data_IF_715149081470
#
_entry.id   IF_715149081470
#
_cell.length_a   1.000
_cell.length_b   1.000
_cell.length_c   1.000
_cell.angle_alpha   90.00
_cell.angle_beta   90.00
_cell.angle_gamma   90.00
#
_symmetry.space_group_name_H-M   'P 1'
#
loop_
_entity.id
_entity.type
_entity.pdbx_description
1 polymer ?
#
# COMPACT_ATOMS: atom_id res chain seq x y z
N UNK A 1 17.24 2.63 -5.80
CA UNK A 1 15.74 2.82 -6.54
C UNK A 1 15.60 1.59 -7.25
N UNK A 2 16.45 0.84 -7.90
CA UNK A 2 16.10 -0.47 -8.53
C UNK A 2 15.33 -1.52 -7.84
N UNK A 3 15.26 -1.60 -6.27
CA UNK A 3 14.57 -2.41 -5.71
C UNK A 3 12.88 -2.08 -5.25
N UNK A 4 13.12 -0.93 -5.18
CA UNK A 4 11.49 0.10 -5.73
C UNK A 4 10.93 0.22 -6.58
N UNK A 5 11.39 -0.47 -7.64
CA UNK A 5 10.94 -0.50 -9.08
C UNK A 5 10.16 -1.96 -9.14
N UNK A 6 11.31 -2.82 -8.52
CA UNK A 6 11.05 -4.42 -8.19
C UNK A 6 9.80 -4.47 -7.76
N UNK A 7 9.60 -4.00 -6.64
CA UNK A 7 8.40 -3.71 -5.77
C UNK A 7 7.17 -3.32 -6.56
N UNK A 8 7.26 -2.12 -7.01
CA UNK A 8 6.17 -1.75 -8.09
C UNK A 8 5.71 -2.86 -9.09
N UNK A 9 6.86 -3.43 -9.98
CA UNK A 9 6.51 -4.47 -10.53
C UNK A 9 5.54 -5.65 -10.23
N UNK A 10 5.93 -6.12 -8.68
CA UNK A 10 4.83 -6.84 -8.21
C UNK A 10 3.67 -6.60 -7.54
N UNK A 11 3.41 -5.60 -7.30
CA UNK A 11 2.10 -4.46 -6.49
C UNK A 11 1.41 -4.37 -8.11
N UNK A 12 1.58 -4.22 -9.19
CA UNK A 12 1.23 -3.82 -11.11
C UNK A 12 0.88 -5.21 -10.99
N UNK A 13 1.68 -6.03 -10.70
CA UNK A 13 0.59 -7.65 -11.00
C UNK A 13 -0.15 -8.26 -10.42
N UNK A 14 -0.30 -7.69 -9.07
CA UNK A 14 -0.96 -8.31 -8.19
C UNK A 14 -2.33 -7.53 -8.19
N UNK A 15 -2.19 -6.14 -8.50
CA UNK A 15 -3.86 -5.58 -8.92
C UNK A 15 -4.22 -6.17 -10.24
N UNK A 16 -3.46 -6.29 -11.17
CA UNK A 16 -3.96 -6.96 -12.57
C UNK A 16 -4.61 -8.05 -11.96
N UNK A 17 -4.26 -8.80 -11.08
CA UNK A 17 -4.84 -10.82 -11.13
C UNK A 17 -6.07 -10.11 -10.08
N UNK A 18 -6.37 -9.07 -9.71
CA UNK A 18 -7.38 -8.49 -8.55
C UNK A 18 -8.31 -8.07 -10.00
N UNK A 19 -7.65 -7.09 -10.73
CA UNK A 19 -9.06 -6.94 -12.23
C UNK A 19 -9.20 -7.98 -13.00
N UNK A 20 -8.09 -8.99 -13.16
CA UNK A 20 -9.04 -10.25 -13.65
C UNK A 20 -10.17 -11.03 -13.30
N UNK A 21 -10.20 -10.97 -11.78
CA UNK A 21 -10.80 -11.96 -10.40
C UNK A 21 -12.06 -10.40 -10.63
N UNK A 22 -12.24 -9.53 -11.02
CA UNK A 22 -13.20 -8.54 -11.18
C UNK A 22 -13.63 -8.06 -9.77
N UNK A 23 -12.34 -7.82 -8.80
CA UNK A 23 -12.08 -7.13 -7.25
C UNK A 23 -12.41 -6.12 -7.56
N UNK A 24 -11.69 -5.27 -8.39
CA UNK A 24 -10.97 -3.69 -8.36
C UNK A 24 -11.55 -3.50 -9.96
N UNK A 25 -11.97 -2.23 -10.32
CA UNK A 25 -11.68 -1.68 -11.76
C UNK A 25 -10.68 -1.21 -11.69
N UNK A 26 -10.49 0.03 -11.01
CA UNK A 26 -9.30 1.00 -10.61
C UNK A 26 -8.06 0.43 -9.53
N UNK A 27 -6.82 1.17 -9.77
CA UNK A 27 -5.79 1.17 -8.41
C UNK A 27 -6.12 1.83 -7.36
N UNK A 28 -6.56 3.21 -7.45
CA UNK A 28 -7.56 3.48 -6.05
C UNK A 28 -8.80 2.94 -5.71
N UNK A 29 -9.00 2.06 -5.63
CA UNK A 29 -10.11 0.82 -4.87
C UNK A 29 -9.40 0.23 -4.21
N UNK A 30 -7.81 0.06 -3.85
CA UNK A 30 -6.82 -0.81 -3.22
C UNK A 30 -6.39 -0.09 -2.21
N UNK A 31 -5.83 -0.97 -1.14
CA UNK A 31 -4.64 -0.60 -0.37
C UNK A 31 -3.40 -1.43 -0.19
N UNK A 32 -2.21 -0.55 -0.20
CA UNK A 32 -1.09 -1.95 0.17
C UNK A 32 -0.99 -2.06 1.27
N UNK A 33 -0.62 -3.53 1.93
CA UNK A 33 0.34 -3.73 3.34
C UNK A 33 1.28 -4.32 2.91
N UNK A 34 2.98 -4.02 3.62
CA UNK A 34 3.93 -3.63 2.69
C UNK A 34 4.62 -4.67 4.79
N UNK A 35 4.61 -6.26 4.68
CA UNK A 35 4.85 -6.90 5.84
C UNK A 35 6.02 -6.79 6.19
N UNK A 36 6.81 -6.42 7.15
CA UNK A 36 8.42 -7.02 7.38
C UNK A 36 8.59 -8.17 8.10
N UNK A 37 9.27 -8.81 7.95
CA UNK A 37 9.87 -10.04 8.64
C UNK A 37 10.30 -9.64 10.22
N UNK A 38 9.99 -10.38 11.38
CA UNK A 38 10.59 -9.98 12.24
C UNK A 38 11.78 -10.22 12.88
N UNK A 39 12.65 -10.99 12.38
CA UNK A 39 13.81 -11.12 12.55
C UNK A 39 15.19 -10.95 11.78
N UNK A 40 15.02 -9.58 11.64
CA UNK A 40 16.09 -8.63 10.55
C UNK A 40 16.94 -8.05 11.81
N UNK A 41 18.15 -8.48 12.48
CA UNK A 41 19.47 -8.44 13.21
C UNK A 41 19.42 -6.69 13.04
N UNK A 42 19.91 -6.65 11.56
CA UNK A 42 20.23 -5.22 11.25
C UNK A 42 19.33 -4.98 10.00
N UNK A 43 18.86 -3.81 10.26
CA UNK A 43 17.89 -3.10 9.31
C UNK A 43 18.68 -2.34 7.73
N UNK A 44 18.42 -3.51 6.80
CA UNK A 44 18.69 -2.99 5.39
C UNK A 44 18.46 -1.63 5.23
N UNK A 45 18.99 -1.04 4.06
CA UNK A 45 19.08 0.32 3.94
C UNK A 45 17.80 0.63 3.12
N UNK A 46 17.44 -0.97 2.54
CA UNK A 46 16.10 -0.66 1.83
C UNK A 46 15.05 -0.46 3.20
N UNK A 47 14.78 -1.15 3.92
CA UNK A 47 13.93 -0.88 4.50
C UNK A 47 13.83 0.61 5.43
N UNK A 48 15.07 0.76 5.69
CA UNK A 48 14.99 2.28 5.85
C UNK A 48 14.51 3.38 5.05
N UNK A 49 14.42 3.11 3.96
CA UNK A 49 14.60 3.47 2.27
C UNK A 49 12.82 3.21 2.51
N UNK A 50 12.37 2.58 2.88
CA UNK A 50 10.83 2.10 2.75
C UNK A 50 9.92 3.27 3.75
N UNK A 51 10.24 3.06 4.63
CA UNK A 51 10.30 3.67 6.24
C UNK A 51 9.90 5.13 5.40
N UNK A 52 11.20 5.83 5.25
CA UNK A 52 11.21 7.02 5.23
C UNK A 52 10.51 7.72 3.72
N UNK A 53 10.09 6.98 2.88
CA UNK A 53 9.65 6.93 1.78
C UNK A 53 8.00 6.41 1.71
N UNK A 54 7.31 6.58 2.74
CA UNK A 54 6.23 5.99 3.06
C UNK A 54 5.13 7.04 2.24
N UNK A 55 4.87 7.47 2.23
CA UNK A 55 4.47 8.74 1.83
C UNK A 55 4.47 8.48 0.20
N UNK A 56 5.42 8.29 -0.15
CA UNK A 56 5.94 8.11 -1.85
C UNK A 56 4.74 6.66 -2.39
N UNK A 57 5.56 5.93 -1.30
CA UNK A 57 4.47 4.34 -2.10
C UNK A 57 3.47 4.29 -2.61
N UNK A 58 2.44 5.18 -1.58
CA UNK A 58 1.15 5.33 -2.56
C UNK A 58 0.90 5.78 -4.01
N UNK A 59 1.95 6.93 -4.11
CA UNK A 59 2.24 7.65 -5.21
C UNK A 59 2.79 6.75 -6.18
N UNK A 60 4.05 5.71 -5.86
CA UNK A 60 5.04 5.00 -6.89
C UNK A 60 3.67 3.67 -7.30
N UNK A 61 2.81 3.68 -6.39
CA UNK A 61 1.62 2.42 -6.44
C UNK A 61 0.46 2.59 -7.19
N UNK A 62 0.35 3.69 -7.45
CA UNK A 62 -1.18 4.47 -7.79
C UNK A 62 -2.24 4.07 -7.13
N UNK A 63 -2.42 3.57 -5.73
CA UNK A 63 -3.08 3.26 -4.88
C UNK A 63 -3.55 4.01 -4.05
N UNK A 64 -4.85 3.89 -3.35
CA UNK A 64 -5.34 4.85 -2.11
C UNK A 64 -4.28 5.07 -1.06
N UNK A 65 -3.57 4.14 -0.39
CA UNK A 65 -2.74 3.39 0.62
C UNK A 65 -1.91 3.00 0.06
N UNK A 66 -0.46 2.98 0.96
CA UNK A 66 0.60 1.92 1.38
C UNK A 66 0.47 2.17 2.73
N UNK A 67 1.27 0.98 3.30
CA UNK A 67 0.99 0.98 5.06
C UNK A 67 2.21 -0.02 4.79
N UNK A 68 3.20 0.48 6.02
CA UNK A 68 4.11 -0.73 6.52
C UNK A 68 3.20 -1.66 8.39
N UNK A 69 4.07 -2.75 7.80
CA UNK A 69 3.31 -3.40 9.32
C UNK A 69 4.54 -4.52 9.46
N UNK A 70 4.31 -4.77 10.65
CA UNK A 70 5.21 -6.08 10.79
C UNK A 70 4.39 -7.02 10.76
N UNK A 71 5.43 -8.73 10.85
CA UNK A 71 5.00 -9.62 10.88
C UNK A 71 3.72 -10.56 12.10
N UNK A 72 2.74 -10.57 12.00
CA UNK A 72 2.06 -10.81 13.03
C UNK A 72 0.74 -9.66 13.10
N UNK A 73 1.07 -8.44 12.65
CA UNK A 73 0.05 -7.35 12.96
C UNK A 73 -1.27 -7.95 11.80
N UNK A 74 -1.24 -8.35 11.03
CA UNK A 74 -2.70 -8.77 9.63
C UNK A 74 -3.58 -10.15 10.28
N UNK A 75 -3.20 -10.70 11.79
CA UNK A 75 -3.77 -11.68 11.95
C UNK A 75 -5.37 -11.56 12.34
N UNK A 76 -5.73 -10.80 12.22
CA UNK A 76 -7.38 -10.44 12.83
C UNK A 76 -7.89 -9.44 11.71
N UNK A 77 -7.82 -9.29 10.51
CA UNK A 77 -7.91 -8.33 9.63
C UNK A 77 -8.87 -9.77 8.26
N UNK A 78 -9.60 -9.54 8.11
CA UNK A 78 -10.36 -9.75 7.43
C UNK A 78 -11.18 -9.37 6.03
N UNK A 79 -10.22 -9.61 4.91
CA UNK A 79 -11.10 -8.67 4.34
C UNK A 79 -11.95 -9.63 2.90
N UNK A 80 -12.68 -8.60 2.38
CA UNK A 80 -13.59 -9.06 1.01
C UNK A 80 -12.32 -10.25 0.46
N UNK A 81 -11.36 -9.45 -0.15
CA UNK A 81 -10.34 -10.18 -0.84
C UNK A 81 -8.91 -9.90 -0.74
N UNK A 82 -7.74 -10.39 -1.21
CA UNK A 82 -6.72 -10.08 -0.83
C UNK A 82 -5.48 -10.68 -1.68
N UNK A 83 -4.71 -10.12 -2.00
CA UNK A 83 -3.89 -10.74 -2.80
C UNK A 83 -2.10 -10.55 -2.36
N UNK A 84 -1.61 -11.65 -2.38
CA UNK A 84 -0.32 -12.15 -1.49
C UNK A 84 0.93 -11.94 -2.31
N UNK A 85 2.23 -11.43 -2.49
CA UNK A 85 3.38 -11.99 -2.86
C UNK A 85 4.09 -11.87 -1.98
N UNK A 86 5.48 -12.49 -2.29
CA UNK A 86 7.01 -12.33 -1.01
C UNK A 86 7.48 -11.71 -2.55
N UNK A 87 9.07 -11.12 -1.58
CA UNK A 87 9.78 -10.50 -2.08
C UNK A 87 10.63 -10.50 -1.25
N UNK A 88 12.10 -10.81 -1.70
CA UNK A 88 13.74 -10.55 -1.19
C UNK A 88 14.00 -9.53 -0.70
N UNK A 89 14.37 -9.41 0.66
CA UNK A 89 14.69 -8.38 1.05
C UNK A 89 15.93 -7.73 0.11
N UNK A 90 16.80 -7.29 -0.15
CA UNK A 90 17.83 -6.56 -0.86
C UNK A 90 19.10 -6.30 0.56
N UNK A 91 20.28 -6.85 0.19
CA UNK A 91 21.40 -6.10 1.08
C UNK A 91 21.15 -6.80 2.41
N UNK A 92 20.82 -8.19 2.65
CA UNK A 92 20.75 -9.07 3.50
C UNK A 92 21.43 -9.91 3.39
N UNK A 93 22.07 -10.93 4.48
CA UNK A 93 22.84 -12.19 4.16
C UNK A 93 22.01 -12.88 4.57
N UNK A 94 20.60 -13.01 4.51
CA UNK A 94 19.65 -14.02 5.10
C UNK A 94 18.60 -14.07 3.87
N UNK A 95 18.24 -15.44 3.76
CA UNK A 95 17.11 -15.43 3.14
C UNK A 95 15.52 -15.12 2.98
N UNK A 96 15.72 -13.52 3.79
CA UNK A 96 14.19 -12.98 4.28
C UNK A 96 13.97 -12.26 3.55
N UNK A 97 12.35 -12.84 3.57
CA UNK A 97 11.55 -11.85 2.41
C UNK A 97 10.52 -11.38 3.59
N UNK A 98 10.22 -10.16 2.74
CA UNK A 98 8.81 -8.87 3.13
C UNK A 98 7.64 -9.61 2.19
N UNK A 99 6.40 -9.64 2.64
CA UNK A 99 5.20 -9.53 2.14
C UNK A 99 4.20 -9.04 1.48
N UNK A 100 4.28 -8.75 0.49
CA UNK A 100 3.53 -7.24 -0.34
C UNK A 100 1.51 -8.19 -0.32
N UNK A 101 0.99 -7.62 0.10
CA UNK A 101 -0.91 -7.77 0.36
C UNK A 101 -1.09 -6.59 -0.65
N UNK A 102 -1.89 -7.09 -1.48
CA UNK A 102 -2.80 -5.89 -1.93
C UNK A 102 -4.12 -5.91 -1.39
N UNK A 103 -4.89 -5.25 -1.09
CA UNK A 103 -6.46 -5.45 -0.56
C UNK A 103 -7.79 -4.34 -0.68
N UNK A 104 -8.66 -4.22 -0.94
CA UNK A 104 -9.48 -3.29 -1.01
C UNK A 104 -9.14 -2.49 0.24
N UNK A 105 -9.39 -0.87 -0.55
CA UNK A 105 -9.53 0.27 0.19
C UNK A 105 -10.52 0.08 1.04
N UNK A 106 -9.98 0.65 2.64
CA UNK A 106 -10.98 0.62 4.12
C UNK A 106 -12.00 1.65 4.08
N UNK A 107 -11.34 2.77 2.81
CA UNK A 107 -12.42 4.36 3.15
C UNK A 107 -13.29 4.57 2.22
N UNK A 108 -13.79 5.35 2.21
CA UNK A 108 -15.11 5.75 0.70
C UNK A 108 -14.00 6.52 -0.41
N UNK A 109 -14.48 6.77 -1.71
CA UNK A 109 -14.10 7.19 -2.62
C UNK A 109 -14.22 9.07 -2.53
N UNK A 110 -13.45 9.78 -2.32
CA UNK A 110 -13.18 11.23 -2.42
C UNK A 110 -14.17 11.80 -3.96
N UNK A 111 -15.01 12.84 -3.91
CA UNK A 111 -15.80 13.23 -5.38
C UNK A 111 -14.67 13.94 -6.04
N UNK A 112 -13.68 14.94 -5.07
CA UNK A 112 -13.09 15.61 -5.87
C UNK A 112 -11.53 14.94 -6.34
N UNK A 113 -10.56 13.97 -5.60
CA UNK A 113 -9.36 13.47 -5.78
C UNK A 113 -9.49 12.28 -6.52
N UNK A 114 -10.58 11.40 -6.01
CA UNK A 114 -11.03 9.84 -6.84
C UNK A 114 -10.55 8.72 -5.87
N UNK A 115 -9.41 9.39 -4.90
CA UNK A 115 -8.32 8.62 -3.63
C UNK A 115 -9.80 8.03 -2.65
N UNK A 116 -9.49 7.05 -2.08
CA UNK A 116 -10.46 6.07 -1.29
C UNK A 116 -9.61 6.94 -0.07
N UNK A 117 -10.19 7.99 0.33
CA UNK A 117 -9.22 8.10 2.18
C UNK A 117 -10.39 9.21 2.41
N UNK A 118 -11.56 9.11 1.98
CA UNK A 118 -13.06 9.78 2.85
C UNK A 118 -13.71 9.17 3.86
N UNK A 119 -13.55 9.68 4.94
CA UNK A 119 -14.71 8.65 6.10
C UNK A 119 -16.00 8.90 5.79
N UNK A 120 -17.21 7.69 5.77
CA UNK A 120 -18.19 7.37 5.38
C UNK A 120 -18.90 8.74 5.74
N UNK A 121 -18.31 9.29 6.82
CA UNK A 121 -19.47 10.53 7.26
C UNK A 121 -18.99 11.87 6.88
N UNK A 122 -17.86 12.10 5.94
CA UNK A 122 -17.52 13.16 5.32
C UNK A 122 -17.40 13.15 3.90
N UNK A 123 -18.34 14.68 3.20
CA UNK A 123 -18.26 14.71 1.95
C UNK A 123 -17.15 14.84 0.91
N UNK A 124 -16.03 15.17 1.54
CA UNK A 124 -14.69 15.19 1.17
C UNK A 124 -13.30 14.56 1.86
N UNK A 125 -12.31 14.06 1.25
CA UNK A 125 -11.32 13.66 2.40
C UNK A 125 -10.51 14.61 2.94
N UNK A 126 -9.88 14.78 4.02
CA UNK A 126 -9.11 16.00 4.95
C UNK A 126 -8.26 17.14 4.15
N UNK A 127 -7.90 16.26 2.82
CA UNK A 127 -7.16 17.02 1.76
C UNK A 127 -7.57 18.22 1.19
N UNK A 128 -8.88 17.51 0.40
CA UNK A 128 -9.59 18.12 -0.15
C UNK A 128 -10.54 19.16 0.27
N UNK A 129 -10.96 19.07 1.43
CA UNK A 129 -11.36 19.96 2.82
C UNK A 129 -10.32 21.28 2.40
N UNK A 130 -9.42 21.40 3.16
CA UNK A 130 -8.28 21.46 3.51
C UNK A 130 -7.62 22.86 2.33
N UNK A 131 -8.31 22.26 0.85
CA UNK A 131 -7.52 23.51 -0.15
C UNK A 131 -8.59 23.90 -0.54
N UNK A 132 -9.99 23.50 -0.15
CA UNK A 132 -11.16 24.24 -0.52
C UNK A 132 -11.60 25.73 0.46
N UNK A 133 -11.08 25.20 1.90
CA UNK A 133 -10.95 26.01 3.39
C UNK A 133 -10.05 27.43 2.49
N UNK A 134 -9.06 27.45 2.11
CA UNK A 134 -7.91 27.85 1.62
C UNK A 134 -8.02 28.98 0.44
N UNK A 135 -9.36 28.50 -0.35
CA UNK A 135 -9.75 29.39 -1.66
C UNK A 135 -10.07 30.11 -1.37
N UNK A 136 -11.10 30.31 -0.16
CA UNK A 136 -12.36 31.21 0.25
C UNK A 136 -11.11 32.66 1.41
#
# INVERSE_FOLDING_TARGET
>A
MANLLKMRSIVLSLLEKARCDKHLKNSLEAEIDIILPNDISTQPYFLQLIEREETFLKTLFIVSDANITAKGSLGTRSFAWSYISTMTIPDTDSDSELAICVRPSSLSKCPRCWTHTREEERNLCGRCEGIIRRAD
#
